data_IF_643343751715
#
_entry.id   IF_643343751715
#
_cell.length_a   1.000
_cell.length_b   1.000
_cell.length_c   1.000
_cell.angle_alpha   90.00
_cell.angle_beta   90.00
_cell.angle_gamma   90.00
#
_symmetry.space_group_name_H-M   'P 1'
#
loop_
_entity.id
_entity.type
_entity.pdbx_description
1 polymer ?
#
# COMPACT_ATOMS: atom_id res chain seq x y z
N UNK A 1 -49.74 -66.44 23.91
CA UNK A 1 -49.90 -65.62 23.38
C UNK A 1 -49.18 -63.97 23.58
N UNK A 2 -47.53 -64.01 23.47
CA UNK A 2 -46.90 -63.14 23.56
C UNK A 2 -47.40 -61.91 23.17
N UNK A 3 -47.94 -61.09 23.45
CA UNK A 3 -48.03 -59.79 22.98
C UNK A 3 -46.62 -58.64 23.11
N UNK A 4 -45.77 -58.59 22.35
CA UNK A 4 -44.80 -58.11 22.03
C UNK A 4 -44.88 -56.56 22.14
N UNK A 5 -44.51 -56.28 23.74
CA UNK A 5 -44.61 -54.72 23.48
C UNK A 5 -43.65 -54.24 22.78
N UNK A 6 -43.79 -53.49 21.76
CA UNK A 6 -43.36 -53.16 20.84
C UNK A 6 -43.02 -51.53 21.79
N UNK A 7 -41.75 -51.74 22.23
CA UNK A 7 -40.91 -50.20 22.64
C UNK A 7 -40.80 -49.05 21.69
N UNK A 8 -42.05 -48.06 22.32
CA UNK A 8 -42.25 -47.22 21.60
C UNK A 8 -40.95 -46.48 22.10
N UNK A 9 -40.19 -46.33 20.71
CA UNK A 9 -38.82 -45.46 20.91
C UNK A 9 -39.33 -43.87 20.41
N UNK A 10 -40.61 -43.52 21.25
CA UNK A 10 -40.41 -42.23 20.98
C UNK A 10 -40.79 -41.77 22.01
N UNK A 11 -40.40 -40.66 22.47
CA UNK A 11 -40.03 -40.36 24.03
C UNK A 11 -41.21 -39.24 24.56
N UNK A 12 -42.35 -39.76 24.68
CA UNK A 12 -44.08 -39.02 24.82
C UNK A 12 -43.82 -37.73 25.49
N UNK A 13 -42.88 -37.97 26.04
CA UNK A 13 -42.67 -36.70 27.25
C UNK A 13 -41.39 -35.46 26.67
N UNK A 14 -40.93 -35.01 25.64
CA UNK A 14 -40.36 -34.26 24.98
C UNK A 14 -41.39 -32.89 25.08
N UNK A 15 -41.69 -32.04 25.52
CA UNK A 15 -42.53 -30.87 25.28
C UNK A 15 -41.84 -30.03 24.12
N UNK A 16 -43.11 -29.62 23.16
CA UNK A 16 -42.47 -28.91 21.42
C UNK A 16 -41.77 -27.95 22.50
N UNK A 17 -42.33 -26.91 23.48
CA UNK A 17 -41.38 -26.48 24.64
C UNK A 17 -39.84 -26.38 25.00
N UNK A 18 -40.24 -27.74 25.46
CA UNK A 18 -38.27 -28.10 25.40
C UNK A 18 -37.41 -28.61 24.25
N UNK A 19 -38.28 -28.00 22.78
CA UNK A 19 -37.53 -28.50 21.53
C UNK A 19 -37.27 -27.44 21.17
N UNK A 20 -38.18 -26.49 21.06
CA UNK A 20 -37.79 -24.90 20.97
C UNK A 20 -36.61 -24.07 21.93
N UNK A 21 -36.78 -24.67 23.29
CA UNK A 21 -35.83 -23.45 24.10
C UNK A 21 -34.32 -23.96 23.95
N UNK A 22 -34.35 -25.50 23.17
CA UNK A 22 -33.05 -25.85 22.70
C UNK A 22 -32.76 -25.17 21.70
N UNK A 23 -33.15 -25.03 20.37
CA UNK A 23 -33.12 -24.52 19.53
C UNK A 23 -32.55 -22.72 19.68
N UNK A 24 -34.06 -22.10 20.68
CA UNK A 24 -33.28 -20.87 20.58
C UNK A 24 -31.85 -20.72 21.61
N UNK A 25 -31.63 -21.86 22.36
CA UNK A 25 -30.21 -21.64 23.36
C UNK A 25 -28.88 -21.95 22.15
N UNK A 26 -29.44 -22.90 21.45
CA UNK A 26 -28.18 -22.88 20.31
C UNK A 26 -28.32 -21.92 19.08
N UNK A 27 -29.36 -20.76 18.81
CA UNK A 27 -29.52 -20.12 18.14
C UNK A 27 -28.63 -18.81 18.68
N UNK A 28 -28.83 -18.50 19.83
CA UNK A 28 -28.06 -17.55 20.72
C UNK A 28 -26.44 -17.67 21.12
N UNK A 29 -26.04 -19.17 21.19
CA UNK A 29 -24.52 -19.56 20.80
C UNK A 29 -24.13 -19.13 19.54
N UNK A 30 -25.26 -19.77 18.75
CA UNK A 30 -24.32 -19.09 17.22
C UNK A 30 -24.14 -18.15 16.81
N UNK A 31 -25.24 -17.05 17.11
CA UNK A 31 -25.14 -15.51 17.09
C UNK A 31 -23.68 -14.77 17.77
N UNK A 32 -23.72 -15.48 19.26
CA UNK A 32 -22.49 -15.13 19.70
C UNK A 32 -21.09 -15.32 19.16
N UNK A 33 -20.71 -16.98 18.93
CA UNK A 33 -19.71 -17.03 18.08
C UNK A 33 -19.47 -16.42 16.79
N UNK A 34 -20.87 -16.35 15.86
CA UNK A 34 -20.77 -15.24 14.56
C UNK A 34 -20.20 -14.33 14.37
N UNK A 35 -20.39 -13.32 15.66
CA UNK A 35 -20.29 -11.73 16.04
C UNK A 35 -18.75 -11.78 16.88
N UNK A 36 -18.04 -12.90 16.97
CA UNK A 36 -16.80 -12.92 17.54
C UNK A 36 -16.09 -13.49 16.59
N UNK A 37 -16.80 -14.01 15.77
CA UNK A 37 -15.17 -14.20 14.66
C UNK A 37 -15.60 -13.64 13.31
N UNK A 38 -17.22 -13.02 13.32
CA UNK A 38 -17.21 -11.34 12.42
C UNK A 38 -16.22 -10.60 13.29
N UNK A 39 -15.94 -9.90 14.43
CA UNK A 39 -15.05 -9.10 14.93
C UNK A 39 -13.71 -9.34 14.79
N UNK A 40 -12.96 -10.35 14.80
CA UNK A 40 -12.15 -10.76 14.99
C UNK A 40 -11.63 -10.14 13.31
N UNK A 41 -12.23 -10.93 12.31
CA UNK A 41 -11.83 -10.76 10.84
C UNK A 41 -12.19 -8.99 10.58
N UNK A 42 -12.88 -8.56 10.71
CA UNK A 42 -12.73 -6.99 10.75
C UNK A 42 -12.02 -6.21 11.47
N UNK A 43 -11.35 -6.58 12.57
CA UNK A 43 -10.55 -6.30 12.96
C UNK A 43 -9.25 -6.37 12.83
N UNK A 44 -8.71 -7.43 12.26
CA UNK A 44 -7.32 -8.05 11.44
C UNK A 44 -7.16 -7.11 9.64
N UNK A 45 -8.83 -7.07 9.27
CA UNK A 45 -8.88 -6.73 8.10
C UNK A 45 -8.66 -4.87 7.92
N UNK A 46 -8.80 -4.50 9.06
CA UNK A 46 -8.67 -2.98 9.71
C UNK A 46 -7.33 -2.85 9.70
N UNK A 47 -6.74 -3.48 10.82
CA UNK A 47 -5.70 -3.40 11.53
C UNK A 47 -4.20 -3.57 9.79
N UNK A 48 -4.76 -4.45 8.91
CA UNK A 48 -4.06 -4.54 7.81
C UNK A 48 -3.91 -3.51 6.82
N UNK A 49 -5.37 -3.32 6.53
CA UNK A 49 -5.51 -2.17 5.93
C UNK A 49 -4.86 -0.41 6.02
N UNK A 50 -4.72 -0.09 7.56
CA UNK A 50 -3.81 0.65 7.75
C UNK A 50 -3.05 0.95 8.05
N UNK A 51 -2.21 -0.02 8.63
CA UNK A 51 -0.51 -0.63 7.79
C UNK A 51 -0.59 -0.01 6.55
N UNK A 52 -1.09 -1.24 5.45
CA UNK A 52 -1.12 -0.73 4.18
C UNK A 52 -0.97 0.83 3.78
N UNK A 53 -2.33 1.60 4.43
CA UNK A 53 -2.25 3.04 4.08
C UNK A 53 -1.39 3.61 4.51
N UNK A 54 -0.52 3.55 5.57
CA UNK A 54 0.48 4.32 5.99
C UNK A 54 1.81 4.03 5.35
N UNK A 55 1.92 2.93 5.12
CA UNK A 55 2.96 2.78 4.00
C UNK A 55 2.72 3.16 2.82
N UNK A 56 1.76 2.58 2.18
CA UNK A 56 1.80 3.13 0.43
C UNK A 56 1.80 4.82 0.56
N UNK A 57 1.16 5.70 2.04
CA UNK A 57 1.47 7.31 1.74
C UNK A 57 2.22 7.88 2.35
N UNK A 58 3.20 6.83 2.58
CA UNK A 58 5.17 7.46 2.89
C UNK A 58 5.60 7.35 1.81
N UNK A 59 5.47 6.38 1.21
CA UNK A 59 6.05 5.58 -0.33
C UNK A 59 5.91 6.44 -0.98
N UNK A 60 4.53 7.21 -1.12
CA UNK A 60 4.29 7.81 -2.23
C UNK A 60 4.98 9.09 -1.92
N UNK A 61 4.80 9.95 -0.70
CA UNK A 61 4.91 10.62 -0.30
C UNK A 61 7.05 10.77 -1.04
N UNK A 62 7.65 9.98 -0.81
CA UNK A 62 9.12 9.82 -0.85
C UNK A 62 9.49 9.52 -2.88
N UNK A 63 8.36 8.86 -3.59
CA UNK A 63 8.23 9.01 -4.90
C UNK A 63 8.48 10.08 -5.30
N UNK A 64 7.39 11.17 -4.90
CA UNK A 64 6.88 12.16 -5.21
C UNK A 64 8.07 13.53 -5.10
N UNK A 65 8.91 13.19 -4.46
CA UNK A 65 10.05 14.61 -3.80
C UNK A 65 11.06 14.06 -5.10
N UNK A 66 11.78 12.93 -5.54
CA UNK A 66 12.46 12.49 -6.27
C UNK A 66 12.32 12.50 -7.95
N UNK A 67 10.66 12.35 -7.53
CA UNK A 67 9.72 12.29 -9.22
C UNK A 67 9.76 14.23 -9.77
N UNK A 68 9.64 14.78 -8.34
CA UNK A 68 9.87 16.43 -9.10
C UNK A 68 11.29 17.01 -9.61
N UNK A 69 12.07 16.22 -8.75
CA UNK A 69 13.16 16.92 -9.78
C UNK A 69 13.52 16.38 -11.30
N UNK A 70 13.48 14.70 -11.31
CA UNK A 70 12.96 14.10 -12.95
C UNK A 70 11.89 15.09 -13.45
N UNK A 71 11.14 15.54 -13.00
CA UNK A 71 10.19 16.39 -13.75
C UNK A 71 10.80 17.81 -14.18
N UNK A 72 11.60 18.06 -13.31
CA UNK A 72 12.71 19.43 -13.74
C UNK A 72 13.38 19.27 -14.97
N UNK A 73 14.13 18.21 -14.58
CA UNK A 73 15.36 17.94 -15.63
C UNK A 73 14.27 17.95 -17.21
N UNK A 74 13.21 16.90 -17.20
CA UNK A 74 12.30 16.72 -18.30
C UNK A 74 12.00 17.71 -19.04
N UNK A 75 11.54 18.45 -18.21
CA UNK A 75 11.15 19.65 -19.12
C UNK A 75 12.10 20.46 -19.37
N UNK A 76 13.03 20.94 -18.75
CA UNK A 76 14.04 21.51 -19.59
C UNK A 76 14.70 20.84 -20.62
N UNK A 77 14.83 19.95 -20.70
CA UNK A 77 14.89 19.21 -22.11
C UNK A 77 13.86 18.82 -23.00
N UNK A 78 12.45 19.14 -22.34
CA UNK A 78 11.46 19.18 -23.41
C UNK A 78 11.74 20.49 -23.84
N UNK A 79 11.96 21.65 -23.37
CA UNK A 79 11.78 22.89 -23.68
C UNK A 79 12.77 22.98 -24.77
N UNK A 80 14.12 22.11 -24.95
CA UNK A 80 15.11 22.46 -25.45
C UNK A 80 15.21 21.98 -26.82
N UNK A 81 14.27 21.10 -26.98
CA UNK A 81 13.73 20.40 -28.19
C UNK A 81 12.84 21.05 -28.87
N UNK A 82 12.30 21.93 -28.20
CA UNK A 82 10.86 22.46 -28.99
C UNK A 82 11.88 23.84 -29.51
N UNK A 83 12.86 23.79 -28.88
CA UNK A 83 13.27 25.17 -29.57
C UNK A 83 14.57 25.06 -29.66
N UNK A 84 14.89 23.83 -30.17
CA UNK A 84 15.70 23.53 -31.63
C UNK A 84 15.70 24.65 -33.00
N UNK A 85 16.58 25.50 -32.87
CA UNK A 85 16.90 26.25 -34.33
C UNK A 85 16.80 27.69 -33.74
N UNK A 86 16.89 28.50 -32.28
CA UNK A 86 16.63 29.46 -31.91
C UNK A 86 18.24 29.62 -31.66
N UNK A 87 18.18 30.83 -30.98
CA UNK A 87 19.30 31.29 -30.04
C UNK A 87 19.35 31.04 -28.50
N UNK A 88 17.97 30.36 -28.02
CA UNK A 88 17.64 30.37 -26.74
C UNK A 88 17.88 28.75 -26.29
N UNK A 89 18.49 27.86 -27.27
CA UNK A 89 18.88 26.63 -27.28
C UNK A 89 19.79 26.18 -26.37
N UNK A 90 19.53 25.66 -25.30
CA UNK A 90 20.98 25.21 -24.53
C UNK A 90 22.16 24.17 -25.46
N UNK A 91 23.55 24.63 -25.56
CA UNK A 91 24.01 23.84 -25.39
C UNK A 91 24.37 22.29 -25.49
N UNK A 92 24.68 21.44 -26.51
CA UNK A 92 24.65 20.07 -26.61
C UNK A 92 25.46 19.28 -25.60
N UNK A 93 26.39 20.26 -25.28
CA UNK A 93 26.94 19.91 -23.47
C UNK A 93 26.37 20.03 -22.36
N UNK A 94 25.27 21.03 -22.47
CA UNK A 94 24.72 21.27 -21.28
C UNK A 94 23.25 20.19 -21.85
N UNK A 95 23.01 19.61 -22.79
CA UNK A 95 21.80 18.70 -22.77
C UNK A 95 22.49 17.20 -22.16
N UNK A 96 23.63 17.07 -23.01
CA UNK A 96 24.14 16.04 -22.08
C UNK A 96 24.30 15.45 -20.78
N UNK A 97 24.70 16.28 -19.97
CA UNK A 97 24.96 16.96 -18.37
C UNK A 97 23.68 16.48 -18.00
N UNK A 98 22.01 17.11 -18.30
CA UNK A 98 20.78 16.65 -18.15
C UNK A 98 20.54 15.49 -18.08
N UNK A 99 20.44 14.89 -19.71
CA UNK A 99 20.44 13.48 -19.44
C UNK A 99 21.27 12.74 -18.78
N UNK A 100 22.18 12.79 -18.52
CA UNK A 100 23.38 11.84 -17.50
C UNK A 100 22.69 11.81 -16.18
N UNK A 101 22.44 13.14 -15.74
CA UNK A 101 21.23 13.74 -14.61
C UNK A 101 20.58 12.76 -14.46
N UNK A 102 18.99 13.22 -15.42
CA UNK A 102 18.03 12.00 -15.03
C UNK A 102 18.53 10.91 -15.55
N UNK A 103 19.17 9.84 -16.09
CA UNK A 103 19.61 8.68 -15.66
C UNK A 103 20.11 8.24 -14.12
N UNK A 104 21.06 9.28 -13.58
CA UNK A 104 21.01 9.01 -12.28
C UNK A 104 19.80 8.71 -11.50
N UNK A 105 18.81 9.94 -11.46
CA UNK A 105 17.67 10.18 -10.75
C UNK A 105 17.33 8.91 -11.06
N UNK A 106 16.89 8.64 -12.36
CA UNK A 106 16.18 7.41 -12.69
C UNK A 106 16.55 6.19 -11.53
N UNK A 107 17.87 6.22 -11.86
CA UNK A 107 18.55 5.02 -11.28
C UNK A 107 18.32 4.96 -9.43
N UNK A 108 18.58 5.93 -9.09
CA UNK A 108 17.91 5.64 -8.05
C UNK A 108 16.52 5.65 -7.10
N UNK A 109 15.86 6.48 -8.35
CA UNK A 109 14.35 6.12 -8.14
C UNK A 109 13.84 4.18 -7.81
N UNK A 110 14.18 3.74 -8.88
CA UNK A 110 14.43 2.17 -9.30
C UNK A 110 15.25 1.53 -7.80
N UNK A 111 16.18 1.86 -7.43
CA UNK A 111 16.77 1.98 -6.21
C UNK A 111 15.83 2.04 -4.43
N UNK A 112 15.06 3.28 -4.65
CA UNK A 112 14.49 3.30 -3.26
C UNK A 112 13.09 2.22 -3.73
N UNK A 113 12.61 1.75 -4.60
CA UNK A 113 11.54 1.59 -5.50
C UNK A 113 11.55 -0.27 -5.42
N UNK A 114 12.53 -0.84 -5.09
CA UNK A 114 13.00 -2.09 -4.34
C UNK A 114 11.60 -3.04 -4.10
N UNK A 115 11.64 -4.57 -4.41
CA UNK A 115 10.43 -5.05 -3.94
C UNK A 115 9.85 -5.49 -2.63
N UNK A 116 10.30 -5.03 -1.43
CA UNK A 116 10.48 -5.25 -0.03
C UNK A 116 9.28 -4.43 0.45
N UNK A 117 8.08 -4.81 1.16
CA UNK A 117 7.36 -4.00 2.10
C UNK A 117 7.89 -2.94 2.70
N UNK A 118 8.20 -1.66 2.71
CA UNK A 118 8.62 -1.07 3.25
C UNK A 118 7.96 -0.65 5.08
N UNK A 119 8.34 -1.08 5.86
CA UNK A 119 8.08 -1.14 7.42
C UNK A 119 8.10 0.93 7.33
N UNK A 120 7.94 0.86 8.33
CA UNK A 120 7.69 2.48 9.34
C UNK A 120 9.12 3.50 9.27
N UNK A 121 9.91 2.25 9.74
CA UNK A 121 11.00 1.92 9.85
C UNK A 121 12.05 2.90 9.00
N UNK A 122 12.06 1.38 8.17
CA UNK A 122 12.15 1.42 6.84
C UNK A 122 11.87 3.01 6.08
N UNK A 123 10.85 3.33 5.70
CA UNK A 123 10.32 4.73 5.30
C UNK A 123 10.54 5.73 5.63
N UNK A 124 10.99 5.66 6.97
CA UNK A 124 11.81 6.85 8.10
C UNK A 124 13.52 7.12 7.41
N UNK A 125 14.20 5.89 7.13
CA UNK A 125 15.69 5.82 6.90
C UNK A 125 15.80 6.55 5.05
N UNK A 126 14.56 5.78 4.94
CA UNK A 126 14.53 6.60 3.11
C UNK A 126 14.02 7.81 3.22
N UNK A 127 13.86 8.60 3.75
CA UNK A 127 13.03 9.52 4.20
C UNK A 127 14.51 10.41 4.12
N UNK A 128 15.44 10.60 4.92
CA UNK A 128 16.74 10.76 5.34
C UNK A 128 17.63 11.24 4.00
N UNK A 129 17.46 9.51 3.32
CA UNK A 129 18.31 9.67 2.05
C UNK A 129 17.95 10.36 0.80
N UNK A 130 16.58 10.44 0.66
CA UNK A 130 15.84 10.75 0.02
C UNK A 130 15.98 12.34 -0.22
N UNK A 131 15.79 13.22 0.93
CA UNK A 131 16.10 14.35 1.17
C UNK A 131 17.35 14.65 0.86
N UNK A 132 18.53 14.16 1.12
CA UNK A 132 20.10 14.28 1.12
C UNK A 132 19.96 13.74 -0.89
N UNK A 133 19.75 13.56 -0.89
CA UNK A 133 19.76 12.84 -2.60
C UNK A 133 19.16 13.95 -3.58
N UNK A 134 18.27 14.54 -3.59
CA UNK A 134 17.37 15.46 -3.60
C UNK A 134 18.08 17.10 -3.76
N UNK A 135 18.50 17.07 -2.48
CA UNK A 135 18.92 18.63 -2.49
C UNK A 135 20.35 18.48 -3.45
N UNK A 136 20.94 17.38 -3.29
CA UNK A 136 22.05 16.91 -4.37
C UNK A 136 21.79 17.10 -5.54
N UNK A 137 20.97 16.36 -6.30
CA UNK A 137 20.15 16.19 -7.76
C UNK A 137 20.20 17.87 -7.95
N UNK A 138 19.33 18.30 -6.95
CA UNK A 138 18.88 19.88 -7.47
C UNK A 138 20.18 20.55 -7.42
N UNK A 139 21.12 20.59 -6.37
CA UNK A 139 22.34 20.91 -6.49
C UNK A 139 23.40 21.28 -7.81
N UNK A 140 22.98 19.71 -8.28
CA UNK A 140 23.57 19.29 -9.73
C UNK A 140 23.11 20.03 -11.00
N UNK A 141 21.43 20.10 -10.60
CA UNK A 141 21.26 20.84 -12.03
C UNK A 141 21.12 22.05 -12.26
N UNK A 142 21.19 22.75 -10.53
CA UNK A 142 21.37 24.30 -11.00
C UNK A 142 23.06 24.65 -11.01
N UNK A 143 23.95 23.29 -11.30
CA UNK A 143 25.38 23.65 -11.89
C UNK A 143 25.37 23.79 -12.88
N UNK A 144 24.50 22.74 -13.94
CA UNK A 144 24.42 22.56 -15.20
C UNK A 144 23.76 23.34 -15.85
N UNK A 145 22.90 24.41 -15.42
CA UNK A 145 22.30 25.53 -15.88
C UNK A 145 22.65 26.53 -16.15
N UNK A 146 24.04 27.00 -15.16
CA UNK A 146 24.88 28.25 -14.89
C UNK A 146 25.61 28.10 -15.75
#
# INVERSE_FOLDING_TARGET
MATSKVEDVFDESVSDIGVGSKELEKLKTNLQKEGFRTGLSVGQERELQTGFNEAFSGSVALLKKVSTVRGQICSYLALNHINRGDQTAISEEVQNHLEDLLQKVQDFEHTCLEKELLTAEKIAQLETEVDKKVVEFQSQLHRILK
#
